data_IF_901856250900
#
_entry.id   IF_901856250900
#
_cell.length_a   1.000
_cell.length_b   1.000
_cell.length_c   1.000
_cell.angle_alpha   90.00
_cell.angle_beta   90.00
_cell.angle_gamma   90.00
#
_symmetry.space_group_name_H-M   'P 1'
#
loop_
_entity.id
_entity.type
_entity.pdbx_description
1 polymer ?
#
# COMPACT_ATOMS: atom_id res chain seq x y z
N UNK A 1 5.74 -11.83 9.98
CA UNK A 1 6.91 -11.12 9.58
C UNK A 1 7.69 -10.76 11.62
N UNK A 2 8.35 -10.99 11.58
CA UNK A 2 8.94 -10.90 12.54
C UNK A 2 9.84 -9.34 12.95
N UNK A 3 9.82 -8.48 12.46
CA UNK A 3 10.04 -7.65 12.06
C UNK A 3 10.58 -6.84 13.77
N UNK A 4 11.94 -6.12 14.31
CA UNK A 4 11.96 -6.29 15.48
C UNK A 4 11.43 -4.37 15.45
N UNK A 5 10.95 -4.04 16.36
CA UNK A 5 10.68 -3.02 16.84
C UNK A 5 11.48 -1.83 17.13
N UNK A 6 11.44 -0.50 16.53
CA UNK A 6 13.08 0.38 16.96
C UNK A 6 12.97 0.40 18.54
N UNK A 7 14.27 0.48 19.01
CA UNK A 7 14.67 0.87 20.38
C UNK A 7 13.31 1.87 21.40
N UNK A 8 13.08 2.89 20.46
CA UNK A 8 12.65 4.08 20.66
C UNK A 8 10.86 3.54 20.58
N UNK A 9 10.66 2.61 20.03
CA UNK A 9 9.04 2.26 20.12
C UNK A 9 8.27 1.27 20.86
N UNK A 10 7.12 1.28 21.50
CA UNK A 10 6.55 0.09 22.08
C UNK A 10 5.23 0.26 21.16
N UNK A 11 4.54 -1.07 21.64
CA UNK A 11 2.75 -1.29 21.24
C UNK A 11 2.42 0.10 20.29
N UNK A 12 2.58 -0.36 19.08
CA UNK A 12 2.54 1.11 18.18
C UNK A 12 2.65 2.58 18.33
N UNK A 13 3.35 2.89 19.49
CA UNK A 13 3.64 4.21 19.80
C UNK A 13 4.84 4.57 19.44
N UNK A 14 5.36 5.58 19.30
CA UNK A 14 6.61 6.15 19.09
C UNK A 14 7.13 7.25 20.01
N UNK A 15 8.55 7.23 20.90
CA UNK A 15 9.19 8.05 21.75
C UNK A 15 10.18 8.86 21.25
N UNK A 16 10.24 10.12 21.93
CA UNK A 16 11.80 11.13 21.32
C UNK A 16 12.78 9.74 22.32
N UNK A 17 14.02 10.26 20.89
CA UNK A 17 14.61 9.04 21.41
C UNK A 17 15.80 10.21 22.62
N UNK A 18 15.96 9.08 23.49
CA UNK A 18 16.75 10.51 24.48
C UNK A 18 18.21 9.68 24.58
N UNK A 19 19.48 10.58 24.52
CA UNK A 19 20.91 10.55 24.73
C UNK A 19 20.71 10.23 26.63
N UNK A 20 21.16 9.07 26.87
CA UNK A 20 21.01 8.51 28.36
C UNK A 20 22.59 8.49 28.99
N UNK A 21 23.47 8.67 27.61
CA UNK A 21 24.83 8.18 28.22
C UNK A 21 25.09 9.57 29.41
N UNK A 22 24.36 10.82 29.09
CA UNK A 22 24.68 12.17 30.46
C UNK A 22 24.66 11.52 31.69
N UNK A 23 23.46 10.75 32.13
CA UNK A 23 23.24 10.43 33.60
C UNK A 23 23.83 9.51 34.27
N UNK A 24 24.59 10.66 35.09
CA UNK A 24 25.54 9.92 36.31
C UNK A 24 24.98 9.04 37.14
N UNK A 25 25.18 7.62 36.89
CA UNK A 25 24.46 7.06 37.91
C UNK A 25 25.53 7.18 39.72
N UNK A 26 25.38 7.55 40.32
CA UNK A 26 25.37 7.06 42.01
C UNK A 26 26.79 5.95 41.59
N UNK A 27 28.12 6.12 41.90
CA UNK A 27 28.85 4.72 42.31
C UNK A 27 28.34 3.85 43.63
N UNK A 28 27.57 2.20 43.31
CA UNK A 28 27.29 2.45 44.77
C UNK A 28 28.30 2.38 45.59
N UNK A 29 27.71 2.46 46.79
CA UNK A 29 28.82 2.43 48.05
C UNK A 29 29.42 0.98 48.16
N UNK A 30 31.05 1.13 48.05
CA UNK A 30 31.87 -0.07 48.02
C UNK A 30 31.31 -1.37 48.67
N UNK A 31 30.52 -1.38 49.33
CA UNK A 31 29.66 -2.65 50.19
C UNK A 31 28.19 -3.14 49.83
N UNK A 32 28.16 -2.06 48.87
CA UNK A 32 26.77 -2.18 48.89
C UNK A 32 26.61 -3.33 47.47
N UNK A 33 25.27 -4.22 47.11
CA UNK A 33 25.06 -5.36 46.03
C UNK A 33 24.35 -4.60 44.96
N UNK A 34 23.86 -2.97 45.09
CA UNK A 34 23.38 -2.30 44.46
C UNK A 34 23.54 -3.07 42.76
N UNK A 35 22.96 -3.49 41.98
CA UNK A 35 22.83 -3.37 40.44
C UNK A 35 22.58 -1.85 39.80
N UNK A 36 23.63 -1.20 39.22
CA UNK A 36 23.33 -0.14 38.71
C UNK A 36 21.43 0.25 37.93
N UNK A 37 21.07 1.25 38.13
CA UNK A 37 19.62 1.31 37.91
C UNK A 37 19.98 1.63 35.96
N UNK A 38 19.60 0.51 35.40
CA UNK A 38 19.98 -0.03 34.13
C UNK A 38 18.43 0.22 33.49
N UNK A 39 17.15 0.89 34.21
CA UNK A 39 16.39 1.32 33.59
C UNK A 39 15.92 2.94 33.96
N UNK A 40 15.57 3.94 33.58
CA UNK A 40 15.32 5.49 33.29
C UNK A 40 13.80 5.31 32.78
N UNK A 41 13.09 6.44 34.06
CA UNK A 41 12.05 6.76 33.68
C UNK A 41 12.12 8.32 33.61
N UNK A 42 11.41 8.08 31.84
CA UNK A 42 11.44 9.83 31.47
C UNK A 42 10.12 10.37 30.99
N UNK A 43 9.64 11.06 31.37
CA UNK A 43 8.36 12.23 30.48
C UNK A 43 8.66 12.63 29.22
N UNK A 44 8.18 12.16 28.23
CA UNK A 44 8.62 12.71 26.87
C UNK A 44 7.17 12.66 26.34
N UNK A 45 7.66 13.14 24.80
CA UNK A 45 6.48 13.19 23.84
C UNK A 45 6.18 11.98 23.13
N UNK A 46 5.17 11.31 22.88
CA UNK A 46 4.76 9.97 22.53
C UNK A 46 3.92 10.49 21.11
N UNK A 47 4.02 9.73 20.27
CA UNK A 47 3.35 9.87 18.84
C UNK A 47 3.20 8.75 18.28
N UNK A 48 1.62 8.46 17.63
CA UNK A 48 1.26 7.34 17.23
C UNK A 48 0.38 7.24 16.00
N UNK A 49 0.69 6.76 14.99
CA UNK A 49 -0.06 6.64 13.69
C UNK A 49 -1.05 5.66 14.17
N UNK A 50 -2.27 5.67 13.57
CA UNK A 50 -3.40 4.58 13.08
C UNK A 50 -4.30 5.11 12.15
N UNK A 51 -4.96 4.20 11.28
CA UNK A 51 -5.30 3.96 10.28
C UNK A 51 -6.98 3.92 10.58
N UNK A 52 -8.01 4.92 9.87
CA UNK A 52 -9.56 4.67 9.88
C UNK A 52 -10.20 3.77 8.75
N UNK A 53 -10.75 3.00 8.77
CA UNK A 53 -10.80 2.37 7.30
C UNK A 53 -12.47 2.30 7.71
N UNK A 54 -13.02 2.50 5.98
CA UNK A 54 -14.81 1.59 5.58
C UNK A 54 -14.00 1.33 4.09
N UNK A 55 -15.44 -0.05 4.26
CA UNK A 55 -15.68 -1.02 3.42
C UNK A 55 -15.62 0.51 1.75
N UNK A 56 -14.79 -0.02 1.07
CA UNK A 56 -15.03 0.69 -0.53
C UNK A 56 -16.21 0.63 -1.24
N UNK A 57 -17.09 1.74 -1.19
CA UNK A 57 -18.77 2.11 -2.02
C UNK A 57 -18.16 1.35 -3.20
N UNK A 58 -19.77 0.64 -3.88
CA UNK A 58 -20.54 0.50 -5.04
C UNK A 58 -18.71 0.06 -6.34
N UNK A 59 -18.27 -1.09 -5.00
CA UNK A 59 -17.47 -2.30 -6.10
C UNK A 59 -17.99 -3.10 -7.33
N UNK A 60 -19.67 -3.05 -6.85
CA UNK A 60 -20.57 -3.83 -7.94
C UNK A 60 -20.91 -2.85 -9.47
N UNK A 61 -19.74 -1.45 -9.58
CA UNK A 61 -19.37 -0.80 -10.36
C UNK A 61 -18.44 -1.34 -10.95
N UNK A 62 -18.43 -2.46 -12.25
CA UNK A 62 -17.35 -2.83 -12.88
C UNK A 62 -16.68 -2.04 -13.71
N UNK A 63 -17.69 -1.38 -14.41
CA UNK A 63 -16.86 -0.32 -15.48
C UNK A 63 -16.03 0.65 -15.08
N UNK A 64 -15.83 1.15 -14.02
CA UNK A 64 -14.78 1.76 -12.72
C UNK A 64 -13.69 1.41 -12.36
N UNK A 65 -13.35 0.10 -12.81
CA UNK A 65 -11.88 -0.57 -12.22
C UNK A 65 -12.34 -1.92 -13.11
N UNK A 66 -12.54 -2.45 -13.83
CA UNK A 66 -12.57 -3.10 -14.84
C UNK A 66 -13.00 -3.24 -16.12
N UNK A 67 -11.91 -3.70 -17.04
CA UNK A 67 -11.87 -3.48 -19.21
C UNK A 67 -12.59 -4.75 -19.63
N UNK A 68 -13.55 -5.03 -19.93
CA UNK A 68 -14.07 -5.82 -20.66
C UNK A 68 -13.23 -6.34 -22.08
N UNK A 69 -12.52 -7.19 -22.38
CA UNK A 69 -12.09 -7.46 -23.45
C UNK A 69 -12.57 -8.40 -24.30
N UNK A 70 -12.91 -8.23 -25.61
CA UNK A 70 -13.20 -9.55 -26.66
C UNK A 70 -12.10 -9.99 -27.54
N UNK A 71 -11.38 -11.14 -26.95
CA UNK A 71 -10.38 -11.50 -27.91
C UNK A 71 -10.68 -12.31 -29.07
N UNK A 72 -11.87 -12.12 -29.66
CA UNK A 72 -12.15 -12.78 -30.96
C UNK A 72 -11.51 -11.56 -31.80
N UNK A 73 -11.30 -10.86 -31.42
CA UNK A 73 -10.91 -9.20 -31.92
C UNK A 73 -9.43 -9.69 -33.26
N UNK A 74 -9.59 -10.79 -34.01
CA UNK A 74 -7.93 -10.90 -35.12
C UNK A 74 -7.60 -9.74 -35.10
N UNK A 75 -7.96 -8.52 -35.53
CA UNK A 75 -6.97 -7.27 -35.45
C UNK A 75 -6.30 -7.03 -34.72
N UNK A 76 -6.43 -7.31 -33.43
CA UNK A 76 -5.81 -6.39 -32.23
C UNK A 76 -5.04 -7.49 -31.03
N UNK A 77 -5.52 -8.86 -31.26
CA UNK A 77 -5.11 -10.33 -30.22
C UNK A 77 -4.81 -11.17 -31.24
N UNK A 78 -3.69 -11.35 -30.63
CA UNK A 78 -2.58 -12.37 -31.82
C UNK A 78 -4.03 -13.92 -30.96
N UNK A 79 -4.42 -14.41 -31.97
CA UNK A 79 -5.03 -15.73 -31.97
C UNK A 79 -4.36 -16.70 -32.07
N UNK A 80 -3.00 -16.98 -32.64
CA UNK A 80 -2.29 -17.90 -32.61
C UNK A 80 -1.46 -17.94 -31.16
N UNK A 81 -1.50 -17.30 -30.35
CA UNK A 81 -1.13 -17.28 -29.29
C UNK A 81 -1.71 -17.39 -28.53
N UNK A 82 -2.79 -16.70 -28.17
CA UNK A 82 -4.38 -16.89 -27.10
C UNK A 82 -5.16 -18.23 -27.09
N UNK A 83 -5.44 -18.04 -26.10
CA UNK A 83 -6.45 -19.14 -25.54
C UNK A 83 -7.56 -19.69 -26.94
N UNK A 84 -8.07 -19.81 -27.40
CA UNK A 84 -8.70 -20.26 -28.55
C UNK A 84 -10.07 -20.00 -27.61
N UNK A 85 -10.47 -21.18 -26.15
CA UNK A 85 -11.47 -21.15 -25.87
C UNK A 85 -11.91 -20.07 -25.06
N UNK A 86 -11.21 -18.84 -24.64
CA UNK A 86 -11.89 -17.85 -24.60
C UNK A 86 -12.19 -16.61 -25.26
N UNK A 87 -13.44 -16.08 -25.27
CA UNK A 87 -13.81 -15.04 -26.11
C UNK A 87 -14.12 -13.84 -25.29
N UNK A 88 -13.90 -13.65 -24.38
CA UNK A 88 -14.26 -12.72 -23.60
C UNK A 88 -13.05 -12.91 -22.23
N UNK A 89 -12.58 -11.47 -21.78
CA UNK A 89 -11.53 -11.24 -20.73
C UNK A 89 -12.07 -10.27 -20.66
N UNK A 90 -11.14 -10.04 -18.32
CA UNK A 90 -11.65 -8.75 -18.35
C UNK A 90 -9.75 -8.36 -17.44
N UNK A 91 -9.66 -7.08 -17.68
CA UNK A 91 -8.73 -5.98 -17.04
C UNK A 91 -8.67 -5.15 -16.46
N UNK A 92 -7.77 -5.44 -15.83
CA UNK A 92 -8.01 -4.55 -14.37
C UNK A 92 -7.65 -2.88 -15.02
N UNK A 93 -8.46 -1.72 -14.26
CA UNK A 93 -8.05 -0.18 -14.81
C UNK A 93 -9.28 0.08 -15.84
N UNK A 94 -10.07 1.55 -15.51
CA UNK A 94 -10.92 1.62 -16.43
C UNK A 94 -9.84 2.42 -17.38
N UNK A 95 -10.34 1.77 -18.67
CA UNK A 95 -9.17 2.49 -19.39
C UNK A 95 -9.92 4.18 -20.62
N UNK A 96 -9.64 4.95 -19.90
CA UNK A 96 -10.27 6.56 -19.82
C UNK A 96 -10.27 6.88 -21.68
N UNK A 97 -9.53 6.41 -22.85
CA UNK A 97 -9.59 6.74 -23.73
C UNK A 97 -9.23 5.34 -25.00
N UNK A 98 -10.19 5.53 -26.01
CA UNK A 98 -10.16 4.72 -26.97
C UNK A 98 -9.11 5.38 -28.04
N UNK A 99 -7.59 5.01 -27.88
CA UNK A 99 -7.22 5.88 -29.13
C UNK A 99 -5.34 6.36 -28.63
N UNK A 100 -4.98 6.35 -27.24
CA UNK A 100 -3.71 6.57 -27.03
C UNK A 100 -3.30 5.55 -25.98
N UNK A 101 -1.92 5.40 -26.24
CA UNK A 101 -1.29 4.20 -25.86
C UNK A 101 -1.32 4.49 -23.59
N UNK A 102 -1.75 5.79 -23.88
CA UNK A 102 -1.42 6.74 -22.46
C UNK A 102 -2.98 6.31 -21.31
N UNK A 103 -3.59 5.18 -21.38
CA UNK A 103 -4.90 4.86 -20.60
C UNK A 103 -4.21 4.42 -19.38
N UNK A 104 -4.51 5.38 -17.84
CA UNK A 104 -4.03 4.96 -16.78
C UNK A 104 -4.75 3.75 -16.54
N UNK A 105 -4.71 3.09 -15.67
CA UNK A 105 -5.35 1.63 -15.19
C UNK A 105 -6.26 2.43 -13.66
N UNK A 106 -7.02 2.82 -13.49
CA UNK A 106 -7.68 3.60 -12.42
C UNK A 106 -9.08 2.24 -11.97
N UNK A 107 -8.61 2.25 -10.53
CA UNK A 107 -9.60 1.74 -9.83
C UNK A 107 -10.50 3.21 -9.34
N UNK A 108 -11.18 3.30 -10.12
CA UNK A 108 -11.89 4.52 -9.59
C UNK A 108 -11.27 5.90 -9.40
N UNK A 109 -11.45 6.31 -8.33
CA UNK A 109 -10.42 7.59 -8.27
C UNK A 109 -8.95 7.48 -7.64
N UNK A 110 -8.50 5.86 -7.63
CA UNK A 110 -7.41 5.69 -7.29
C UNK A 110 -6.59 4.69 -8.06
N UNK A 111 -5.43 3.98 -8.41
CA UNK A 111 -4.81 3.09 -8.77
C UNK A 111 -4.91 2.20 -8.71
N UNK A 112 -4.45 1.08 -9.80
CA UNK A 112 -4.49 -0.29 -9.10
C UNK A 112 -3.50 -0.78 -8.43
N UNK A 113 -2.15 -0.45 -8.71
CA UNK A 113 -1.30 -0.68 -7.61
C UNK A 113 -0.30 0.62 -7.35
N UNK A 114 0.67 0.80 -6.23
CA UNK A 114 1.12 1.83 -5.78
C UNK A 114 1.64 3.05 -6.34
N UNK A 115 1.89 2.95 -7.56
CA UNK A 115 1.58 3.90 -8.55
C UNK A 115 0.57 3.98 -9.63
N UNK A 116 0.57 4.60 -10.94
CA UNK A 116 -0.38 4.51 -11.99
C UNK A 116 0.30 3.53 -12.93
N UNK A 117 0.75 2.50 -12.71
CA UNK A 117 1.42 1.48 -13.16
C UNK A 117 0.52 -0.01 -14.04
N UNK A 118 0.69 -0.45 -14.78
CA UNK A 118 -0.13 -1.26 -14.64
C UNK A 118 0.48 -2.85 -14.61
N UNK A 119 -0.52 -3.80 -13.70
CA UNK A 119 -0.05 -5.18 -13.67
C UNK A 119 0.33 -5.67 -14.90
N UNK A 120 1.54 -6.11 -14.59
CA UNK A 120 2.40 -7.38 -15.93
C UNK A 120 2.35 -8.39 -15.86
N UNK A 121 2.09 -9.13 -16.69
CA UNK A 121 2.32 -10.59 -16.81
C UNK A 121 3.83 -11.04 -16.64
N UNK A 122 3.96 -12.41 -16.33
CA UNK A 122 5.10 -13.14 -15.39
C UNK A 122 6.92 -12.79 -16.06
N UNK A 123 7.61 -12.55 -15.34
CA UNK A 123 8.70 -12.18 -15.21
C UNK A 123 9.46 -13.44 -15.94
N UNK A 124 9.78 -13.55 -17.26
CA UNK A 124 10.38 -15.17 -17.38
C UNK A 124 10.13 -16.47 -17.49
N UNK A 125 8.64 -16.77 -18.19
CA UNK A 125 8.54 -17.94 -18.65
C UNK A 125 7.38 -18.78 -18.48
N UNK A 126 6.18 -18.61 -17.58
CA UNK A 126 5.25 -18.89 -17.33
C UNK A 126 3.92 -18.43 -18.03
N UNK A 127 4.10 -17.61 -19.42
CA UNK A 127 3.11 -17.12 -20.53
C UNK A 127 2.37 -18.41 -21.04
N UNK A 128 2.67 -19.86 -20.79
CA UNK A 128 2.03 -20.23 -21.25
C UNK A 128 1.64 -21.71 -20.87
N UNK A 129 1.43 -21.61 -19.20
CA UNK A 129 1.16 -22.42 -18.35
C UNK A 129 -0.72 -22.57 -18.06
N UNK A 130 -0.93 -23.03 -18.84
CA UNK A 130 -2.75 -23.60 -19.18
C UNK A 130 -2.44 -25.02 -18.31
N UNK A 131 -3.75 -25.09 -17.24
CA UNK A 131 -4.67 -24.15 -17.01
C UNK A 131 -4.33 -23.09 -15.82
N UNK A 132 -4.90 -21.63 -15.86
CA UNK A 132 -4.93 -20.59 -15.29
C UNK A 132 -4.46 -20.96 -13.94
N UNK A 133 -3.38 -20.58 -13.44
CA UNK A 133 -3.50 -20.38 -11.91
C UNK A 133 -4.30 -19.13 -11.04
N UNK A 134 -4.50 -19.17 -9.87
CA UNK A 134 -5.56 -17.97 -9.14
C UNK A 134 -4.31 -16.97 -8.94
N UNK A 135 -4.22 -15.42 -9.76
CA UNK A 135 -3.23 -14.53 -8.92
C UNK A 135 -4.00 -14.04 -7.88
N UNK A 136 -3.05 -12.93 -7.27
CA UNK A 136 -3.29 -12.10 -6.17
C UNK A 136 -2.27 -10.66 -6.28
N UNK A 137 -3.82 -9.72 -5.89
CA UNK A 137 -3.13 -8.58 -6.27
C UNK A 137 -3.26 -7.63 -5.29
N UNK A 138 -2.48 -7.02 -4.71
CA UNK A 138 -3.05 -6.23 -3.24
C UNK A 138 -1.67 -4.85 -2.86
N UNK A 139 -2.23 -4.28 -3.07
CA UNK A 139 -1.53 -3.05 -3.11
C UNK A 139 -2.57 -1.56 -2.20
N UNK A 140 -1.58 -0.75 -1.61
CA UNK A 140 -1.98 0.45 -0.83
C UNK A 140 -1.97 1.79 -1.67
N UNK A 141 -3.13 2.62 -2.27
CA UNK A 141 -2.32 3.87 -3.45
C UNK A 141 -3.15 4.49 -2.78
N UNK A 142 -2.64 6.20 -3.21
CA UNK A 142 -3.40 7.50 -2.44
C UNK A 142 -4.84 7.61 -3.64
N UNK A 143 -5.59 8.41 -2.48
CA UNK A 143 -7.23 8.31 -3.38
C UNK A 143 -6.39 9.87 -4.32
N UNK A 144 -7.24 9.84 -5.87
CA UNK A 144 -6.79 11.17 -6.21
C UNK A 144 -7.96 11.86 -5.95
N UNK A 145 -7.43 13.07 -5.70
CA UNK A 145 -8.75 14.33 -5.46
C UNK A 145 -8.18 15.07 -6.68
N UNK A 146 -9.13 16.22 -6.86
CA UNK A 146 -8.87 17.45 -7.25
C UNK A 146 -8.12 18.59 -6.39
N UNK A 147 -8.20 17.85 -5.07
CA UNK A 147 -7.48 19.12 -4.29
C UNK A 147 -6.29 17.66 -3.07
N UNK A 148 -5.12 18.26 -3.11
CA UNK A 148 -3.94 17.26 -2.93
C UNK A 148 -4.27 17.82 -1.02
N UNK A 149 -5.14 18.05 -0.51
CA UNK A 149 -5.48 18.78 0.39
C UNK A 149 -4.59 17.65 1.53
N UNK A 150 -3.69 17.58 2.40
CA UNK A 150 -3.40 16.67 3.51
C UNK A 150 -4.86 16.97 4.72
N UNK A 151 -4.81 15.44 5.50
CA UNK A 151 -4.28 14.60 5.13
C UNK A 151 -5.19 13.56 4.18
N UNK A 152 -4.76 12.92 3.27
CA UNK A 152 -5.01 12.63 1.78
C UNK A 152 -5.51 11.37 2.39
N UNK A 153 -6.59 10.87 1.93
CA UNK A 153 -6.99 9.13 2.37
C UNK A 153 -6.07 8.08 0.86
N UNK A 154 -6.30 7.29 1.51
CA UNK A 154 -5.89 6.19 0.61
C UNK A 154 -6.68 4.57 0.10
N UNK A 155 -6.35 4.03 -0.44
CA UNK A 155 -7.25 2.92 -0.48
C UNK A 155 -6.29 1.71 -0.45
N UNK A 156 -6.72 0.37 0.01
CA UNK A 156 -6.38 -0.50 0.33
C UNK A 156 -7.21 -1.67 -0.38
N UNK A 157 -6.28 -2.36 -1.44
CA UNK A 157 -7.13 -3.43 -2.66
C UNK A 157 -6.54 -4.48 -2.11
N UNK A 158 -7.26 -5.42 -1.95
CA UNK A 158 -7.12 -7.08 -2.48
C UNK A 158 -7.86 -7.43 -3.70
N UNK A 159 -6.92 -8.24 -4.83
CA UNK A 159 -7.72 -8.50 -6.09
C UNK A 159 -7.26 -9.93 -6.38
N UNK A 160 -8.33 -10.62 -6.72
CA UNK A 160 -8.20 -12.06 -6.93
C UNK A 160 -8.67 -12.92 -7.63
N UNK A 161 -7.99 -13.79 -8.72
CA UNK A 161 -9.04 -14.35 -9.83
C UNK A 161 -8.11 -15.35 -10.81
N UNK A 162 -8.80 -15.82 -11.43
CA UNK A 162 -7.79 -16.95 -12.56
C UNK A 162 -6.88 -16.09 -13.68
N UNK A 163 -6.03 -15.94 -13.75
CA UNK A 163 -5.58 -15.04 -14.82
C UNK A 163 -4.46 -16.26 -15.61
N UNK A 164 -4.24 -15.02 -16.62
CA UNK A 164 -3.54 -15.96 -18.13
C UNK A 164 -3.00 -14.35 -18.79
N UNK A 165 -1.95 -14.47 -19.38
CA UNK A 165 -1.11 -14.14 -20.84
C UNK A 165 -2.22 -13.53 -21.78
N UNK A 166 -2.31 -12.36 -22.17
CA UNK A 166 -2.20 -13.06 -23.89
C UNK A 166 -1.55 -11.75 -24.76
N UNK A 167 -1.38 -12.14 -25.74
CA UNK A 167 -0.61 -10.56 -26.83
C UNK A 167 -1.13 -10.23 -27.56
N UNK A 168 -0.77 -8.55 -27.74
CA UNK A 168 -1.33 -8.19 -28.71
C UNK A 168 -0.63 -8.36 -30.10
N UNK A 169 -1.07 -7.79 -31.28
CA UNK A 169 -0.83 -7.92 -32.67
C UNK A 169 0.28 -6.82 -32.61
N UNK A 170 1.54 -6.87 -32.82
CA UNK A 170 2.06 -5.68 -33.01
C UNK A 170 2.95 -5.83 -34.42
N UNK A 171 2.97 -4.62 -35.02
CA UNK A 171 4.21 -4.73 -36.42
C UNK A 171 5.62 -4.66 -35.58
N UNK A 172 5.89 -4.54 -34.62
CA UNK A 172 6.73 -4.50 -34.42
C UNK A 172 7.48 -5.53 -33.21
N UNK A 173 8.19 -6.23 -33.67
CA UNK A 173 8.73 -7.95 -33.81
C UNK A 173 9.48 -7.94 -32.19
N UNK A 174 10.39 -6.65 -31.66
CA UNK A 174 10.78 -6.29 -30.89
C UNK A 174 9.91 -6.32 -29.44
N UNK A 175 8.33 -6.18 -29.84
CA UNK A 175 7.77 -5.67 -28.15
C UNK A 175 6.54 -6.13 -28.95
N UNK A 176 5.89 -7.39 -28.72
CA UNK A 176 4.50 -7.47 -28.27
C UNK A 176 4.30 -7.38 -27.01
N UNK A 177 3.52 -6.33 -26.34
CA UNK A 177 3.03 -6.32 -24.83
C UNK A 177 2.00 -7.27 -24.62
N UNK A 178 2.72 -8.15 -24.01
CA UNK A 178 1.44 -8.85 -23.31
C UNK A 178 0.79 -8.59 -22.27
N UNK A 179 -0.20 -8.52 -21.99
CA UNK A 179 -1.44 -7.90 -20.94
C UNK A 179 -1.84 -8.74 -20.31
N UNK A 180 -2.01 -8.91 -18.73
CA UNK A 180 -2.26 -9.52 -18.03
C UNK A 180 -3.99 -9.42 -17.50
N UNK A 181 -4.57 -10.93 -17.88
CA UNK A 181 -5.89 -10.58 -18.18
C UNK A 181 -6.77 -11.64 -17.06
N UNK A 182 -7.98 -11.76 -16.62
CA UNK A 182 -8.62 -12.33 -16.05
C UNK A 182 -9.95 -13.62 -16.64
N UNK A 183 -9.29 -14.32 -16.27
CA UNK A 183 -10.88 -14.86 -17.31
C UNK A 183 -12.21 -14.95 -17.29
N UNK A 184 -12.34 -14.49 -15.81
CA UNK A 184 -13.82 -13.82 -15.03
C UNK A 184 -13.51 -13.24 -14.18
N UNK A 185 -14.59 -12.15 -14.30
CA UNK A 185 -14.27 -10.65 -13.13
C UNK A 185 -13.76 -11.45 -11.87
N UNK A 186 -12.66 -10.35 -12.07
CA UNK A 186 -11.78 -10.54 -10.74
C UNK A 186 -12.50 -10.73 -9.29
N UNK A 187 -12.34 -11.15 -7.91
CA UNK A 187 -12.77 -10.92 -6.69
C UNK A 187 -11.75 -9.76 -6.41
N UNK A 188 -12.59 -8.92 -5.70
CA UNK A 188 -12.10 -7.48 -5.11
C UNK A 188 -12.81 -7.89 -3.35
N UNK A 189 -11.90 -6.77 -2.64
CA UNK A 189 -12.13 -6.19 -1.27
C UNK A 189 -11.23 -5.32 -1.35
N UNK A 190 -11.68 -4.17 -0.77
CA UNK A 190 -11.23 -3.24 -0.87
C UNK A 190 -11.51 -2.13 0.03
N UNK A 191 -10.96 -1.37 0.70
CA UNK A 191 -11.08 -0.57 2.20
C UNK A 191 -10.60 1.04 1.59
N UNK A 192 -11.47 2.46 2.26
CA UNK A 192 -10.64 3.57 2.00
C UNK A 192 -10.54 4.15 3.25
N UNK A 193 -9.71 4.43 3.71
CA UNK A 193 -8.52 4.66 4.69
C UNK A 193 -8.45 6.02 5.29
N UNK A 194 -8.60 6.44 6.34
CA UNK A 194 -8.53 8.45 6.55
C UNK A 194 -6.89 7.71 7.54
N UNK A 195 -5.60 8.67 7.20
CA UNK A 195 -4.56 8.59 8.03
C UNK A 195 -4.44 9.40 9.44
N UNK A 196 -4.22 8.68 10.65
CA UNK A 196 -4.23 9.23 11.38
C UNK A 196 -3.19 9.75 12.38
N UNK A 197 -2.59 11.02 12.81
CA UNK A 197 -1.56 10.41 13.46
C UNK A 197 -1.82 11.56 14.60
N UNK A 198 -1.50 11.01 16.11
CA UNK A 198 -1.99 11.69 17.54
C UNK A 198 -0.87 11.84 18.20
N UNK A 199 -0.95 12.81 18.94
CA UNK A 199 -0.29 13.42 20.40
C UNK A 199 -0.34 12.65 21.47
N UNK A 200 0.69 12.58 22.27
CA UNK A 200 0.08 12.73 23.71
C UNK A 200 1.63 13.05 24.73
N UNK A 201 1.75 12.99 25.96
CA UNK A 201 2.79 13.12 26.79
C UNK A 201 2.84 11.22 27.35
N UNK A 202 3.92 10.89 27.28
CA UNK A 202 3.93 9.53 27.77
C UNK A 202 5.52 9.73 29.33
N UNK A 203 4.76 8.68 30.40
CA UNK A 203 6.17 8.52 30.99
C UNK A 203 6.94 7.30 30.45
N UNK A 204 7.98 6.89 30.52
CA UNK A 204 8.30 6.27 29.70
C UNK A 204 9.97 5.52 30.44
N UNK A 205 9.87 3.89 30.32
CA UNK A 205 10.87 3.44 31.03
C UNK A 205 11.29 3.13 29.93
N UNK A 206 12.83 3.02 29.88
CA UNK A 206 14.39 3.02 28.80
C UNK A 206 15.02 2.28 29.64
N UNK A 207 15.37 1.26 29.11
CA UNK A 207 17.11 0.86 28.94
C UNK A 207 18.17 1.23 29.00
N UNK A 208 19.08 1.75 29.68
CA UNK A 208 19.83 2.95 29.98
C UNK A 208 20.92 2.64 28.53
N UNK A 209 21.43 1.36 28.44
CA UNK A 209 22.59 0.61 27.61
C UNK A 209 21.92 0.92 25.77
N UNK A 210 20.57 0.28 25.71
CA UNK A 210 20.26 -0.51 24.83
C UNK A 210 19.17 1.17 24.01
N UNK A 211 18.74 1.86 24.55
CA UNK A 211 17.41 2.59 24.51
C UNK A 211 16.29 2.40 24.51
N UNK A 212 15.75 0.49 24.58
CA UNK A 212 14.93 0.00 24.39
C UNK A 212 13.36 0.10 24.99
N UNK A 213 12.54 0.49 24.92
CA UNK A 213 11.81 0.75 25.80
C UNK A 213 10.59 -0.38 25.78
N UNK A 214 11.09 -0.41 27.82
CA UNK A 214 10.96 -1.70 28.49
C UNK A 214 9.48 -1.13 28.68
N UNK A 215 8.91 -0.33 28.95
CA UNK A 215 7.34 0.01 29.71
C UNK A 215 6.88 1.05 29.07
N UNK A 216 5.92 1.87 29.20
CA UNK A 216 5.39 3.04 28.82
C UNK A 216 3.73 3.71 29.38
N UNK A 217 3.32 4.90 30.27
CA UNK A 217 2.55 4.94 30.15
C UNK A 217 1.58 6.24 29.55
N UNK A 218 0.77 6.62 28.79
CA UNK A 218 0.48 7.26 28.51
C UNK A 218 -0.57 8.83 29.22
N UNK A 219 0.33 9.52 29.88
CA UNK A 219 -0.41 10.43 30.57
C UNK A 219 -1.34 11.42 30.33
N UNK A 220 -2.13 11.58 29.02
CA UNK A 220 -2.93 12.08 28.77
C UNK A 220 -3.58 12.12 27.60
N UNK A 221 -5.20 11.98 27.23
CA UNK A 221 -5.65 11.69 26.11
C UNK A 221 -5.35 11.98 25.16
N UNK A 222 -5.03 10.81 23.86
CA UNK A 222 -4.67 11.34 22.74
C UNK A 222 -4.95 12.17 21.93
N UNK A 223 -5.21 13.50 21.47
CA UNK A 223 -5.39 14.46 20.77
C UNK A 223 -4.55 14.43 19.32
N UNK A 224 -5.58 15.31 17.97
CA UNK A 224 -4.57 15.07 16.88
C UNK A 224 -3.44 15.99 16.44
N UNK A 225 -2.48 15.36 15.46
CA UNK A 225 -1.28 15.88 15.74
C UNK A 225 -1.40 17.16 14.43
N UNK A 226 -1.83 18.33 14.44
CA UNK A 226 -2.53 18.79 12.83
C UNK A 226 -1.22 19.33 12.40
N UNK A 227 -0.07 19.71 12.95
CA UNK A 227 1.49 19.67 12.38
C UNK A 227 1.80 18.75 11.56
N UNK A 228 1.20 17.62 11.80
CA UNK A 228 1.82 16.35 10.84
C UNK A 228 1.55 16.65 9.02
N UNK A 229 0.15 17.21 9.19
CA UNK A 229 -0.68 17.60 7.75
C UNK A 229 -0.75 19.31 7.29
N UNK A 230 0.14 20.10 8.04
CA UNK A 230 0.02 21.27 8.18
C UNK A 230 0.68 22.01 6.62
N UNK A 231 2.10 21.75 6.13
CA UNK A 231 2.63 22.00 4.32
C UNK A 231 2.29 20.92 4.08
N UNK A 232 2.07 21.25 2.68
CA UNK A 232 2.12 20.41 1.56
C UNK A 232 2.59 20.98 0.56
N UNK A 233 4.24 20.53 0.74
CA UNK A 233 5.25 21.22 -0.82
C UNK A 233 5.03 22.55 -0.68
N UNK A 234 5.39 23.37 0.21
CA UNK A 234 5.25 24.42 0.22
C UNK A 234 6.31 25.34 -0.06
N UNK A 235 6.54 25.61 -1.04
CA UNK A 235 8.03 26.24 -1.60
C UNK A 235 8.04 27.65 -1.67
N UNK A 236 9.35 28.36 -1.16
CA UNK A 236 9.92 29.49 -0.67
C UNK A 236 10.70 30.49 -1.82
N UNK A 237 10.47 29.74 -2.95
CA UNK A 237 11.17 30.57 -3.82
C UNK A 237 10.26 31.96 -4.31
N UNK A 238 11.23 32.77 -4.23
CA UNK A 238 10.95 34.30 -4.91
C UNK A 238 10.38 34.93 -5.27
N UNK A 239 9.22 35.48 -5.26
CA UNK A 239 7.82 35.94 -6.03
C UNK A 239 8.50 36.20 -7.56
N UNK A 240 9.66 36.65 -7.88
CA UNK A 240 9.98 36.95 -9.23
C UNK A 240 11.58 36.02 -9.25
N UNK A 241 11.55 36.02 -10.55
CA UNK A 241 12.67 35.20 -10.59
C UNK A 241 12.07 33.98 -12.38
N UNK A 242 12.04 34.29 -13.02
CA UNK A 242 12.16 33.18 -14.04
C UNK A 242 12.28 31.87 -14.27
N UNK A 243 11.83 30.56 -14.23
CA UNK A 243 11.52 29.69 -15.23
C UNK A 243 13.01 28.51 -15.51
N UNK A 244 13.07 28.04 -14.08
CA UNK A 244 13.93 26.94 -13.96
C UNK A 244 13.70 26.12 -12.85
N UNK A 245 13.20 24.81 -13.98
CA UNK A 245 12.11 24.10 -12.75
C UNK A 245 13.32 22.80 -12.49
N UNK A 246 14.28 23.02 -12.45
CA UNK A 246 15.78 22.30 -12.21
C UNK A 246 16.72 23.47 -11.03
N UNK A 247 16.02 24.34 -10.78
CA UNK A 247 16.52 25.26 -9.77
C UNK A 247 16.50 24.53 -8.21
N UNK A 248 17.27 23.96 -7.43
CA UNK A 248 17.15 23.61 -6.31
C UNK A 248 15.97 25.00 -5.18
N UNK A 249 14.60 24.35 -5.11
CA UNK A 249 14.22 25.21 -4.29
C UNK A 249 13.78 24.65 -2.59
N UNK A 250 13.94 25.29 -1.79
CA UNK A 250 14.01 25.45 -0.33
C UNK A 250 12.30 24.86 -0.65
N UNK A 251 11.98 23.97 0.23
CA UNK A 251 10.42 23.29 -0.11
C UNK A 251 10.33 22.97 1.60
N UNK A 252 8.95 23.07 2.39
CA UNK A 252 8.63 22.67 3.57
C UNK A 252 7.26 21.43 3.29
N UNK A 253 7.75 20.73 4.09
CA UNK A 253 6.18 19.77 3.63
C UNK A 253 6.43 18.81 5.18
N UNK A 254 5.47 18.70 5.47
CA UNK A 254 5.18 17.93 6.93
C UNK A 254 5.44 17.00 7.12
N UNK A 255 5.94 16.10 8.65
CA UNK A 255 6.03 14.76 8.31
C UNK A 255 5.14 13.64 8.47
N UNK A 256 3.90 13.59 8.50
CA UNK A 256 2.86 12.91 8.14
C UNK A 256 2.95 12.96 6.78
N UNK A 257 2.91 13.82 5.60
CA UNK A 257 2.59 14.14 4.65
C UNK A 257 4.00 13.10 3.72
N UNK A 258 5.15 13.40 4.37
CA UNK A 258 6.36 12.68 4.17
C UNK A 258 6.23 10.76 4.09
N UNK A 259 5.99 10.47 5.39
CA UNK A 259 5.45 9.27 6.57
C UNK A 259 5.03 8.85 5.56
N UNK A 260 3.66 9.43 4.98
CA UNK A 260 2.35 8.64 4.33
C UNK A 260 2.77 8.61 2.78
N UNK A 261 3.55 9.32 1.83
CA UNK A 261 4.02 9.10 0.79
C UNK A 261 4.85 8.19 0.27
N UNK A 262 5.78 8.03 1.39
CA UNK A 262 7.15 6.82 1.58
C UNK A 262 6.52 5.74 1.78
N UNK A 263 5.60 5.59 2.64
CA UNK A 263 4.97 3.97 2.94
C UNK A 263 3.96 4.00 1.58
N UNK A 264 3.10 4.90 1.03
CA UNK A 264 2.12 4.27 -0.02
C UNK A 264 3.06 4.15 -1.32
N UNK A 265 4.18 4.51 -1.76
CA UNK A 265 4.82 4.89 -2.78
C UNK A 265 6.30 3.51 -2.51
N UNK A 266 6.78 2.97 -1.06
CA UNK A 266 7.70 1.95 -1.15
C UNK A 266 7.53 0.89 -2.19
N UNK A 267 6.24 0.57 -2.73
CA UNK A 267 6.47 -0.24 -3.75
C UNK A 267 6.79 -0.23 -4.76
N UNK A 268 6.99 0.91 -5.28
CA UNK A 268 7.57 1.80 -6.95
C UNK A 268 8.77 2.73 -6.06
N UNK A 269 9.92 2.27 -6.08
CA UNK A 269 10.81 3.34 -5.88
C UNK A 269 11.50 4.11 -7.38
N UNK A 270 11.54 3.21 -8.07
CA UNK A 270 12.11 3.34 -9.23
C UNK A 270 11.16 4.57 -10.50
N UNK A 271 9.87 4.69 -9.76
CA UNK A 271 9.19 5.30 -10.66
C UNK A 271 9.36 6.73 -10.03
N UNK A 272 10.01 7.00 -9.49
CA UNK A 272 10.77 8.36 -9.30
C UNK A 272 11.84 9.41 -9.70
N UNK A 273 11.17 9.57 -11.11
CA UNK A 273 11.94 10.40 -12.31
C UNK A 273 11.61 11.68 -12.26
N UNK A 274 10.53 12.21 -11.20
CA UNK A 274 9.58 13.26 -11.19
C UNK A 274 7.75 13.32 -11.69
N UNK A 275 7.25 14.09 -12.17
CA UNK A 275 5.73 14.36 -12.88
C UNK A 275 6.24 13.44 -14.05
N UNK A 276 6.87 13.04 -14.18
CA UNK A 276 6.34 11.63 -15.88
C UNK A 276 5.66 11.17 -15.51
N UNK A 277 4.59 11.10 -16.03
CA UNK A 277 3.46 10.04 -15.65
C UNK A 277 3.66 8.80 -16.93
N UNK A 278 4.66 8.15 -17.48
CA UNK A 278 4.84 7.30 -18.36
C UNK A 278 4.18 6.46 -18.03
N UNK A 279 2.82 5.94 -18.42
CA UNK A 279 2.14 4.47 -18.56
C UNK A 279 2.90 3.67 -18.48
N UNK A 280 4.11 3.10 -18.08
CA UNK A 280 5.24 2.15 -18.05
C UNK A 280 4.02 0.33 -17.35
N UNK A 281 4.51 -0.74 -18.06
CA UNK A 281 4.42 -1.70 -17.43
C UNK A 281 4.67 -1.82 -15.83
N UNK A 282 4.70 -2.29 -14.51
CA UNK A 282 5.19 -2.27 -13.40
C UNK A 282 6.62 -3.29 -13.71
N UNK A 283 7.72 -2.46 -12.91
CA UNK A 283 8.38 -3.10 -12.92
C UNK A 283 8.94 -4.25 -11.86
N UNK A 284 8.60 -5.50 -12.60
CA UNK A 284 9.01 -7.06 -12.35
C UNK A 284 9.68 -7.35 -11.48
N UNK A 285 11.29 -6.73 -11.58
CA UNK A 285 12.58 -6.70 -11.01
C UNK A 285 12.58 -5.58 -9.62
N UNK A 286 12.26 -4.77 -9.33
CA UNK A 286 12.22 -4.01 -8.14
C UNK A 286 11.43 -5.39 -6.98
N UNK A 287 12.33 -5.57 -6.24
CA UNK A 287 11.59 -6.45 -5.29
C UNK A 287 12.33 -5.63 -3.41
N UNK A 288 12.03 -4.31 -3.46
CA UNK A 288 12.79 -3.81 -2.31
C UNK A 288 11.45 -3.98 -1.29
N UNK A 289 10.55 -3.12 -1.51
CA UNK A 289 9.26 -3.30 -0.81
C UNK A 289 7.44 -3.59 -1.47
N UNK A 290 8.21 -4.48 -2.35
CA UNK A 290 7.11 -5.75 -3.08
C UNK A 290 7.17 -6.98 -2.86
N UNK A 291 6.62 -7.58 -2.84
CA UNK A 291 6.55 -9.32 -2.50
C UNK A 291 5.97 -10.14 -3.64
N UNK A 292 6.78 -10.76 -4.34
CA UNK A 292 5.91 -11.42 -5.66
C UNK A 292 6.89 -13.09 -5.05
N UNK A 293 5.16 -13.53 -4.82
CA UNK A 293 5.28 -15.37 -4.79
C UNK A 293 5.25 -15.98 -6.32
N UNK A 294 6.38 -16.46 -6.96
CA UNK A 294 5.70 -17.03 -8.17
C UNK A 294 4.56 -18.06 -7.97
N UNK A 295 5.01 -18.91 -6.70
CA UNK A 295 4.34 -20.07 -6.46
C UNK A 295 3.22 -20.20 -6.14
N UNK A 296 2.54 -19.37 -5.14
CA UNK A 296 1.35 -18.88 -4.93
C UNK A 296 0.32 -17.79 -5.94
N UNK A 297 1.19 -16.91 -6.65
CA UNK A 297 0.55 -15.90 -7.61
C UNK A 297 0.30 -14.67 -7.15
N UNK A 298 1.78 -14.15 -5.77
CA UNK A 298 1.18 -13.08 -5.31
C UNK A 298 1.97 -11.88 -6.05
N UNK A 299 1.14 -10.95 -6.08
CA UNK A 299 1.86 -9.59 -6.05
C UNK A 299 1.43 -8.45 -5.10
N UNK A 300 2.31 -8.20 -4.02
CA UNK A 300 1.57 -7.30 -3.24
C UNK A 300 2.64 -6.20 -2.46
N UNK A 301 2.45 -5.62 -2.08
CA UNK A 301 3.24 -4.37 -1.12
C UNK A 301 3.88 -4.40 -0.07
N UNK A 302 4.40 -3.92 0.75
CA UNK A 302 4.93 -4.44 2.29
C UNK A 302 3.45 -4.38 2.64
N UNK A 303 2.21 -3.57 2.64
CA UNK A 303 1.57 -3.70 3.59
C UNK A 303 0.68 -4.81 3.54
N UNK A 304 0.19 -4.83 2.41
CA UNK A 304 -0.91 -5.95 2.14
C UNK A 304 -0.14 -7.09 2.46
N UNK A 305 1.07 -7.37 2.05
CA UNK A 305 1.86 -8.72 2.41
C UNK A 305 2.20 -8.81 3.59
N UNK A 306 2.48 -7.97 4.60
CA UNK A 306 1.76 -8.00 6.30
C UNK A 306 1.08 -8.13 6.79
N UNK A 307 -0.78 -7.69 5.96
CA UNK A 307 -1.53 -8.26 6.41
C UNK A 307 -2.42 -9.57 6.13
N UNK A 308 -1.25 -10.17 5.11
CA UNK A 308 -1.47 -11.27 4.52
C UNK A 308 -0.94 -12.67 5.45
N UNK A 309 0.53 -12.01 5.96
CA UNK A 309 0.85 -13.09 6.90
C UNK A 309 -0.17 -12.76 8.06
N UNK A 310 -0.25 -12.02 9.01
CA UNK A 310 -0.93 -11.37 9.88
C UNK A 310 -2.40 -12.26 9.93
N UNK A 311 -2.73 -12.59 8.92
CA UNK A 311 -4.49 -13.15 8.91
C UNK A 311 -3.86 -14.90 8.83
N UNK A 312 -3.31 -15.35 7.81
CA UNK A 312 -2.53 -17.26 7.93
C UNK A 312 -2.15 -17.12 8.70
N UNK A 313 -1.63 -16.24 9.64
CA UNK A 313 -0.56 -16.65 11.40
C UNK A 313 -2.16 -16.91 12.42
N UNK A 314 -3.27 -15.78 11.98
CA UNK A 314 -4.23 -16.00 12.98
C UNK A 314 -4.83 -17.16 12.24
N UNK A 315 -4.98 -17.71 11.34
CA UNK A 315 -5.77 -18.60 10.43
C UNK A 315 -4.83 -19.86 10.35
N UNK A 316 -4.42 -20.10 11.56
CA UNK A 316 -4.17 -22.08 11.43
C UNK A 316 -6.11 -22.90 11.71
N UNK A 317 -6.75 -22.32 11.56
CA UNK A 317 -8.06 -22.64 10.87
C UNK A 317 -7.88 -21.62 9.20
N UNK A 318 -7.69 -22.38 8.10
CA UNK A 318 -7.76 -22.72 6.80
C UNK A 318 -8.45 -21.10 6.38
N UNK A 319 -7.79 -20.24 5.47
CA UNK A 319 -8.44 -19.35 4.78
C UNK A 319 -9.59 -19.85 3.46
N UNK A 320 -10.78 -20.06 3.78
CA UNK A 320 -11.49 -20.09 3.23
C UNK A 320 -12.46 -19.13 2.17
N UNK A 321 -12.65 -19.52 0.84
CA UNK A 321 -13.03 -18.01 0.52
C UNK A 321 -14.30 -17.10 1.09
N UNK A 322 -13.91 -16.09 0.74
CA UNK A 322 -15.26 -14.74 1.36
C UNK A 322 -16.65 -15.21 0.99
N UNK A 323 -17.04 -15.94 1.98
CA UNK A 323 -18.56 -16.26 1.68
C UNK A 323 -19.78 -15.90 1.18
N UNK A 324 -20.29 -15.60 0.31
CA UNK A 324 -21.27 -15.03 -0.66
C UNK A 324 -22.17 -14.57 0.48
N UNK A 325 -22.74 -13.91 0.22
CA UNK A 325 -23.57 -12.51 1.23
C UNK A 325 -24.99 -14.01 1.69
N UNK A 326 -25.42 -14.47 2.55
CA UNK A 326 -27.13 -15.08 2.51
C UNK A 326 -28.07 -13.89 2.50
N UNK A 327 -28.84 -14.60 1.76
CA UNK A 327 -29.91 -13.11 1.76
C UNK A 327 -30.99 -13.76 2.62
N UNK A 328 -31.52 -12.73 3.35
CA UNK A 328 -32.15 -12.59 4.15
C UNK A 328 -33.73 -13.59 4.46
N UNK A 329 -33.99 -14.76 4.99
CA UNK A 329 -34.94 -15.71 5.30
C UNK A 329 -36.61 -14.37 5.66
N UNK A 330 -37.22 -14.33 4.95
CA UNK A 330 -38.43 -14.22 5.20
C UNK A 330 -39.17 -14.78 6.61
N UNK A 331 -39.62 -14.39 7.77
CA UNK A 331 -40.01 -15.23 8.63
C UNK A 331 -41.61 -14.83 8.33
N UNK A 332 -42.82 -15.26 8.20
CA UNK A 332 -44.35 -14.79 8.10
C UNK A 332 -44.71 -14.62 9.73
N UNK A 333 -45.10 -13.54 10.13
CA UNK A 333 -45.65 -13.11 11.21
C UNK A 333 -47.02 -14.12 11.48
N UNK A 334 -47.47 -14.90 12.54
CA UNK A 334 -48.85 -15.19 12.72
C UNK A 334 -49.01 -14.41 13.69
N UNK A 335 -50.83 -13.42 13.33
CA UNK A 335 -51.52 -12.83 14.23
C UNK A 335 -52.70 -13.39 13.65
N UNK A 336 -54.14 -12.65 14.82
CA UNK A 336 -53.68 -13.72 16.05
C UNK A 336 -55.07 -15.14 15.95
#
# INVERSE_FOLDING_TARGET
>A
MNGSQPPWSRDGWSFAPLDLSQIEIPNPPQNSSVVPATKISVVTPAIRGRIECSPYENLNNLSAWVTERDLTNTSLWNSSSNPHNIKTAYELGELTYEGSDLAYPNFFNTSILADDSTPTCCENGSTNSWPPKGAAIGNWSPDRGTTFEPPFNFTTKYIWGNHFSADLITDNIYTSPTRFLFTEVPQVQALKCMPIIEKSSANVTVDRQTGNVAKFEILETPSSADEAWRYNFVNYGGRDEVKDPTAPSNVTVSYGILFLLSMLRAASINGYTGWDFDTVAENTDDMTFNFRDRERGLNFDFMTYAMYTLASSSSSSSPSSPSSASSPSSSPSAAP
#
